data_IF_475295321765
#
_entry.id   IF_475295321765
#
_cell.length_a   1.000
_cell.length_b   1.000
_cell.length_c   1.000
_cell.angle_alpha   90.00
_cell.angle_beta   90.00
_cell.angle_gamma   90.00
#
_symmetry.space_group_name_H-M   'P 1'
#
loop_
_entity.id
_entity.type
_entity.pdbx_description
1 polymer ?
#
# COMPACT_ATOMS: atom_id res chain seq x y z
N UNK A 1 34.04 -13.88 20.37
CA UNK A 1 32.68 -14.30 19.52
C UNK A 1 31.18 -13.87 19.50
N UNK A 2 31.11 -12.87 19.93
CA UNK A 2 29.71 -12.40 20.33
C UNK A 2 28.76 -11.01 19.89
N UNK A 3 30.26 -10.05 19.43
CA UNK A 3 30.35 -8.75 19.13
C UNK A 3 29.72 -8.33 17.50
N UNK A 4 29.71 -9.76 16.78
CA UNK A 4 29.13 -9.68 15.01
C UNK A 4 27.61 -9.30 15.36
N UNK A 5 27.08 -10.65 16.27
CA UNK A 5 25.30 -10.99 15.84
C UNK A 5 24.84 -9.39 15.54
N UNK A 6 25.29 -8.56 17.11
CA UNK A 6 24.64 -7.52 17.94
C UNK A 6 24.36 -6.47 16.53
N UNK A 7 25.21 -6.01 15.45
CA UNK A 7 25.14 -4.66 14.34
C UNK A 7 24.68 -5.15 13.26
N UNK A 8 24.23 -6.43 12.82
CA UNK A 8 23.38 -6.38 11.91
C UNK A 8 22.26 -6.65 11.69
N UNK A 9 21.48 -6.19 13.32
CA UNK A 9 20.28 -6.44 13.74
C UNK A 9 19.52 -5.06 13.30
N UNK A 10 20.83 -3.93 13.80
CA UNK A 10 20.37 -2.57 13.91
C UNK A 10 19.70 -2.08 12.72
N UNK A 11 20.53 -2.68 11.53
CA UNK A 11 19.68 -2.16 10.20
C UNK A 11 17.84 -2.59 9.88
N UNK A 12 17.91 -4.10 10.20
CA UNK A 12 16.71 -4.25 9.99
C UNK A 12 15.60 -3.51 11.00
N UNK A 13 15.78 -3.26 12.06
CA UNK A 13 15.15 -2.21 13.57
C UNK A 13 15.18 -1.15 12.91
N UNK A 14 16.16 -0.62 12.74
CA UNK A 14 15.86 0.71 12.39
C UNK A 14 14.86 0.80 10.86
N UNK A 15 14.91 0.01 10.06
CA UNK A 15 14.01 -0.10 9.06
C UNK A 15 13.09 0.11 9.12
N UNK A 16 12.23 -1.08 10.19
CA UNK A 16 11.00 -0.92 10.86
C UNK A 16 10.47 0.19 11.38
N UNK A 17 11.89 0.66 12.56
CA UNK A 17 11.06 2.20 13.13
C UNK A 17 10.91 3.19 12.17
N UNK A 18 11.33 3.35 10.94
CA UNK A 18 11.53 4.07 9.79
C UNK A 18 10.40 3.90 9.05
N UNK A 19 9.94 2.51 9.16
CA UNK A 19 8.24 2.09 8.03
C UNK A 19 7.32 2.68 9.17
N UNK A 20 7.51 2.45 10.41
CA UNK A 20 6.18 2.50 11.44
C UNK A 20 6.49 4.00 11.52
N UNK A 21 7.58 5.39 11.79
CA UNK A 21 7.18 6.40 11.84
C UNK A 21 6.62 7.04 10.61
N UNK A 22 7.01 6.38 9.25
CA UNK A 22 5.91 7.03 8.29
C UNK A 22 5.14 6.86 7.81
N UNK A 23 4.60 5.42 8.44
CA UNK A 23 3.36 5.18 8.22
C UNK A 23 2.17 5.84 9.39
N UNK A 24 2.42 5.96 10.78
CA UNK A 24 2.13 7.05 11.34
C UNK A 24 1.64 8.29 11.36
N UNK A 25 2.69 8.87 10.40
CA UNK A 25 2.94 9.83 9.60
C UNK A 25 1.68 9.88 9.05
N UNK A 26 1.57 9.03 7.78
CA UNK A 26 0.41 8.80 6.51
C UNK A 26 -1.32 8.48 7.13
N UNK A 27 -1.05 7.96 7.95
CA UNK A 27 -2.22 7.79 8.83
C UNK A 27 -3.38 9.07 9.49
N UNK A 28 -2.34 9.84 9.65
CA UNK A 28 -2.70 11.09 10.12
C UNK A 28 -3.00 12.10 9.17
N UNK A 29 -2.34 11.73 8.08
CA UNK A 29 -2.90 12.76 6.97
C UNK A 29 -4.23 12.30 6.02
N UNK A 30 -4.54 10.85 6.36
CA UNK A 30 -6.12 10.35 5.58
C UNK A 30 -7.13 11.16 6.95
N UNK A 31 -6.79 11.27 8.42
CA UNK A 31 -7.63 11.66 8.57
C UNK A 31 -7.76 13.17 8.95
N UNK A 32 -7.28 13.76 8.66
CA UNK A 32 -7.59 15.56 8.67
C UNK A 32 -8.37 15.96 7.54
N UNK A 33 -9.54 16.68 7.85
CA UNK A 33 -10.24 16.84 6.70
C UNK A 33 -9.80 17.52 5.43
N UNK A 34 -10.41 17.80 3.90
CA UNK A 34 -9.75 18.09 3.10
C UNK A 34 -10.14 19.75 2.84
N UNK A 35 -10.61 20.00 3.46
CA UNK A 35 -10.60 21.98 3.63
C UNK A 35 -9.90 22.32 5.05
N UNK A 36 -8.92 22.96 4.71
CA UNK A 36 -7.70 23.69 5.72
C UNK A 36 -6.46 24.29 4.73
N UNK A 37 -6.91 24.88 4.02
CA UNK A 37 -5.84 25.22 3.59
C UNK A 37 -4.22 25.58 3.42
N UNK A 38 -4.02 25.95 5.20
CA UNK A 38 -2.86 26.46 5.81
C UNK A 38 -2.23 25.13 6.07
N UNK A 39 -2.09 24.38 7.02
CA UNK A 39 -1.99 23.56 7.97
C UNK A 39 -1.59 21.62 6.94
N UNK A 40 -2.23 21.46 6.02
CA UNK A 40 -2.32 20.15 5.39
C UNK A 40 -1.05 20.24 3.82
N UNK A 41 -0.65 21.39 3.33
CA UNK A 41 0.55 21.42 3.43
C UNK A 41 1.99 21.17 3.87
N UNK A 42 2.38 21.49 4.68
CA UNK A 42 3.19 21.28 5.79
C UNK A 42 3.05 19.60 6.67
N UNK A 43 1.24 18.99 6.37
CA UNK A 43 1.40 17.54 6.93
C UNK A 43 2.41 16.84 5.61
N UNK A 44 2.10 17.48 4.40
CA UNK A 44 2.46 16.50 3.05
C UNK A 44 4.16 16.62 3.10
N UNK A 45 4.44 17.69 3.50
CA UNK A 45 6.26 17.79 3.30
C UNK A 45 6.43 16.54 4.40
N UNK A 46 5.95 16.65 5.50
CA UNK A 46 6.44 15.87 6.64
C UNK A 46 6.34 14.45 6.24
N UNK A 47 5.46 14.08 6.09
CA UNK A 47 5.13 12.41 5.45
C UNK A 47 6.28 12.25 4.62
N UNK A 48 6.22 13.27 3.20
CA UNK A 48 6.71 12.44 1.91
C UNK A 48 8.43 12.52 2.83
N UNK A 49 9.30 13.73 3.41
CA UNK A 49 10.29 13.43 3.94
C UNK A 49 10.93 12.48 5.10
N UNK A 50 9.39 11.64 5.39
CA UNK A 50 10.02 10.71 6.60
C UNK A 50 9.86 9.16 5.23
N UNK A 51 9.20 9.40 4.02
CA UNK A 51 9.36 8.63 3.30
C UNK A 51 10.39 8.12 2.44
N UNK A 52 11.01 9.48 2.05
CA UNK A 52 12.27 9.96 1.38
C UNK A 52 13.09 9.25 1.81
N UNK A 53 13.02 9.40 3.21
CA UNK A 53 14.21 9.41 4.32
C UNK A 53 14.49 7.43 4.31
N UNK A 54 13.16 6.83 4.59
CA UNK A 54 12.58 5.49 4.56
C UNK A 54 13.60 4.85 2.87
N UNK A 55 12.94 5.62 1.95
CA UNK A 55 13.52 4.92 0.72
C UNK A 55 14.97 5.21 0.25
N UNK A 56 15.68 6.17 0.75
CA UNK A 56 16.94 6.21 0.96
C UNK A 56 18.01 5.06 1.63
N UNK A 57 17.21 4.83 2.84
CA UNK A 57 18.07 4.13 3.85
C UNK A 57 17.86 2.63 3.24
N UNK A 58 16.34 2.70 2.66
CA UNK A 58 16.74 1.26 1.88
C UNK A 58 17.41 0.84 0.88
N UNK A 59 17.41 1.82 0.03
CA UNK A 59 18.94 1.70 -1.02
C UNK A 59 19.50 1.27 -0.73
N UNK A 60 20.35 1.95 0.31
CA UNK A 60 21.89 1.88 0.80
C UNK A 60 22.18 0.77 1.70
N UNK A 61 21.24 0.01 2.23
CA UNK A 61 21.22 -0.97 3.07
C UNK A 61 20.47 -2.28 2.27
N UNK A 62 19.99 -1.99 1.35
CA UNK A 62 19.25 -3.62 0.37
C UNK A 62 19.82 -4.64 0.59
N UNK A 63 21.29 -5.13 0.80
CA UNK A 63 21.73 -6.36 0.77
C UNK A 63 21.41 -7.02 2.38
N UNK A 64 21.79 -6.28 3.33
CA UNK A 64 21.28 -6.67 4.48
C UNK A 64 19.77 -6.55 4.85
N UNK A 65 18.66 -5.41 3.94
CA UNK A 65 17.63 -5.86 4.61
C UNK A 65 17.13 -7.27 4.24
N UNK A 66 17.49 -7.51 2.78
CA UNK A 66 17.27 -8.98 2.14
C UNK A 66 17.30 -9.91 2.71
N UNK A 67 18.55 -10.21 3.28
CA UNK A 67 19.21 -10.94 4.61
C UNK A 67 18.41 -11.31 5.53
N UNK A 68 17.88 -10.03 6.35
CA UNK A 68 16.92 -10.19 7.08
C UNK A 68 15.79 -10.55 7.02
N UNK A 69 15.55 -10.60 5.64
CA UNK A 69 14.45 -11.20 5.21
C UNK A 69 13.44 -10.13 4.51
N UNK A 70 13.88 -9.08 4.28
CA UNK A 70 12.85 -8.73 3.68
C UNK A 70 12.13 -8.59 2.69
N UNK A 71 11.17 -8.69 2.40
CA UNK A 71 10.13 -9.35 0.97
C UNK A 71 9.92 -8.20 0.11
N UNK A 72 9.86 -8.59 -1.16
CA UNK A 72 9.82 -7.88 -2.54
C UNK A 72 8.73 -6.86 -2.18
N UNK A 73 7.48 -7.13 -1.91
CA UNK A 73 6.02 -6.89 -1.94
C UNK A 73 6.22 -5.57 -0.49
N UNK A 74 6.60 -5.77 0.34
CA UNK A 74 7.45 -4.71 1.33
C UNK A 74 7.60 -3.34 0.61
N UNK A 75 8.85 -3.64 -0.15
CA UNK A 75 9.11 -2.25 -1.24
C UNK A 75 7.72 -1.73 -2.00
N UNK A 76 7.15 -2.38 -2.66
CA UNK A 76 6.35 -1.94 -3.51
C UNK A 76 5.24 -1.44 -2.62
N UNK A 77 4.62 -2.02 -1.39
CA UNK A 77 4.00 -1.17 -0.71
C UNK A 77 4.51 0.11 -0.14
N UNK A 78 5.73 0.31 0.14
CA UNK A 78 6.46 1.80 0.62
C UNK A 78 6.48 2.67 -0.64
N UNK A 79 6.80 2.13 -2.05
CA UNK A 79 6.23 2.95 -3.23
C UNK A 79 4.94 2.77 -3.48
N UNK A 80 3.84 2.33 -3.61
CA UNK A 80 2.29 2.41 -3.51
C UNK A 80 1.98 3.62 -2.76
N UNK A 81 3.05 3.58 -1.39
CA UNK A 81 2.36 4.76 -0.49
C UNK A 81 2.93 6.43 -1.29
N UNK A 82 4.02 6.50 -1.24
CA UNK A 82 4.54 7.63 -1.98
C UNK A 82 4.11 7.78 -3.63
N UNK A 83 3.84 7.34 -4.23
CA UNK A 83 2.79 7.17 -5.57
C UNK A 83 1.45 7.77 -4.78
N UNK A 84 1.11 7.07 -3.99
CA UNK A 84 -0.65 7.70 -3.11
C UNK A 84 -0.21 9.22 -2.70
N UNK A 85 1.16 9.63 -1.86
CA UNK A 85 0.98 10.69 -1.15
C UNK A 85 1.44 11.66 -2.60
N UNK A 86 2.05 11.72 -4.20
CA UNK A 86 1.70 12.24 -5.37
C UNK A 86 0.18 12.70 -5.97
N UNK A 87 -0.17 11.40 -5.45
CA UNK A 87 -1.89 11.42 -6.14
C UNK A 87 -2.67 12.23 -4.95
N UNK A 88 -2.65 11.87 -4.07
CA UNK A 88 -3.26 13.17 -2.76
C UNK A 88 -2.88 14.89 -3.05
N UNK A 89 -1.29 15.12 -3.13
CA UNK A 89 -0.81 16.23 -3.67
C UNK A 89 -1.85 16.14 -4.74
N UNK A 90 -2.08 16.14 -5.80
CA UNK A 90 -2.49 16.17 -7.13
C UNK A 90 -4.36 16.82 -7.12
N UNK A 91 -4.98 15.62 -6.20
CA UNK A 91 -6.00 16.23 -6.12
C UNK A 91 -6.36 17.45 -5.24
N UNK A 92 -5.15 18.12 -4.66
CA UNK A 92 -5.47 19.33 -3.60
C UNK A 92 -4.97 20.45 -4.50
N UNK A 93 -4.00 20.35 -5.48
CA UNK A 93 -3.14 21.27 -5.79
C UNK A 93 -4.00 21.69 -7.43
N UNK A 94 -4.38 20.38 -7.96
CA UNK A 94 -4.51 19.87 -9.18
C UNK A 94 -3.11 20.32 -10.90
N UNK A 95 -2.35 20.01 -10.08
CA UNK A 95 -1.35 20.14 -10.79
C UNK A 95 -0.49 19.31 -11.78
N UNK A 96 -0.80 18.87 -12.62
CA UNK A 96 -0.60 17.74 -13.44
C UNK A 96 1.06 16.77 -13.22
N UNK A 97 2.20 17.54 -12.55
CA UNK A 97 3.28 16.89 -12.43
C UNK A 97 2.92 16.29 -11.12
N UNK A 98 2.61 15.96 -9.98
CA UNK A 98 2.21 15.47 -8.94
C UNK A 98 1.33 13.86 -9.94
N UNK A 99 0.65 13.76 -10.57
CA UNK A 99 -0.29 13.16 -11.29
C UNK A 99 0.96 11.92 -11.51
N UNK A 100 1.70 12.90 -13.40
CA UNK A 100 2.55 12.48 -13.81
C UNK A 100 3.39 11.56 -12.79
N UNK A 101 3.81 12.23 -11.41
CA UNK A 101 4.90 11.47 -10.43
C UNK A 101 4.36 9.57 -9.99
N UNK A 102 3.10 10.25 -9.52
CA UNK A 102 2.22 9.16 -9.06
C UNK A 102 1.96 8.17 -9.94
N UNK A 103 1.73 8.29 -11.25
CA UNK A 103 2.09 7.20 -12.43
C UNK A 103 3.48 6.31 -12.71
N UNK A 104 4.17 7.25 -12.17
CA UNK A 104 5.64 6.51 -12.86
C UNK A 104 5.63 5.57 -11.65
N UNK A 105 5.79 6.57 -10.67
CA UNK A 105 5.86 5.30 -9.09
C UNK A 105 4.96 3.80 -9.46
N UNK A 106 3.59 3.97 -9.93
CA UNK A 106 2.83 2.93 -10.22
C UNK A 106 3.32 1.99 -11.23
N UNK A 107 3.89 2.43 -12.50
CA UNK A 107 4.29 1.67 -13.22
C UNK A 107 5.54 0.98 -12.95
N UNK A 108 6.29 1.77 -12.43
CA UNK A 108 7.79 1.07 -11.90
C UNK A 108 7.07 0.44 -10.82
N UNK A 109 6.22 -0.47 -10.20
CA UNK A 109 5.58 -1.32 -9.60
C UNK A 109 5.51 -2.66 -10.12
N UNK A 110 4.30 -2.26 -11.37
CA UNK A 110 3.91 -3.14 -12.07
C UNK A 110 4.81 -3.76 -12.70
N UNK A 111 5.99 -3.42 -13.49
CA UNK A 111 7.23 -3.30 -14.24
C UNK A 111 8.06 -4.55 -13.31
N UNK A 112 8.68 -3.79 -12.34
CA UNK A 112 9.02 -4.88 -11.21
C UNK A 112 8.95 -6.26 -10.47
N UNK A 113 7.36 -6.11 -10.56
CA UNK A 113 6.62 -6.88 -10.53
C UNK A 113 6.81 -7.47 -8.47
N UNK A 114 6.44 -6.26 -8.31
CA UNK A 114 7.15 -6.57 -6.57
C UNK A 114 5.86 -7.41 -5.90
N UNK A 115 4.58 -7.56 -6.26
CA UNK A 115 3.51 -8.15 -5.66
C UNK A 115 4.00 -9.80 -6.30
N UNK A 116 4.76 -10.32 -6.99
CA UNK A 116 4.82 -11.25 -7.70
C UNK A 116 5.27 -12.36 -6.30
N UNK A 117 4.51 -13.82 -6.18
CA UNK A 117 5.52 -14.56 -5.48
C UNK A 117 4.60 -14.79 -3.69
N UNK A 118 3.47 -13.78 -3.92
CA UNK A 118 2.92 -13.76 -2.53
C UNK A 118 1.64 -14.20 -2.40
N UNK A 119 1.16 -15.16 -3.20
CA UNK A 119 -0.28 -15.34 -3.67
C UNK A 119 -1.02 -15.97 -2.50
N UNK A 120 -0.38 -16.37 -1.23
CA UNK A 120 -0.93 -17.33 -0.46
C UNK A 120 -1.26 -16.36 1.01
N UNK A 121 -0.07 -15.00 1.19
CA UNK A 121 -1.00 -14.08 2.24
C UNK A 121 -2.23 -13.38 1.51
N UNK A 122 -2.97 -13.62 2.30
CA UNK A 122 -4.31 -12.82 2.46
C UNK A 122 -3.94 -11.05 2.01
N UNK A 123 -3.48 -10.63 3.82
CA UNK A 123 -2.58 -9.43 3.78
C UNK A 123 -1.92 -8.85 2.10
N UNK A 124 -1.26 -9.18 2.22
CA UNK A 124 -0.40 -8.99 0.97
C UNK A 124 -0.90 -8.95 -0.46
N UNK A 125 -2.44 -9.65 -0.68
CA UNK A 125 -3.39 -9.67 -1.94
C UNK A 125 -4.44 -8.54 -1.99
N UNK A 126 -4.72 -8.57 -0.50
CA UNK A 126 -5.55 -7.27 0.03
C UNK A 126 -4.72 -5.86 -0.73
N UNK A 127 -3.34 -6.34 -0.28
CA UNK A 127 -2.36 -4.55 -0.43
C UNK A 127 -2.14 -4.64 -2.32
N UNK A 128 -2.06 -5.56 -2.71
CA UNK A 128 -1.77 -6.02 -4.52
C UNK A 128 -3.03 -4.82 -5.02
N UNK A 129 -4.32 -5.93 -4.65
CA UNK A 129 -5.41 -5.11 -5.21
C UNK A 129 -5.95 -3.46 -5.19
N UNK A 130 -5.34 -2.96 -3.82
CA UNK A 130 -5.56 -1.95 -3.20
C UNK A 130 -4.80 -0.98 -4.00
N UNK A 131 -3.48 -2.17 -4.35
CA UNK A 131 -2.22 -1.04 -5.75
C UNK A 131 -3.03 -1.03 -6.69
N UNK A 132 -3.28 -2.18 -7.13
CA UNK A 132 -4.23 -2.19 -8.93
C UNK A 132 -5.18 -1.02 -9.34
N UNK A 133 -6.26 -1.31 -8.08
CA UNK A 133 -7.02 0.21 -8.23
C UNK A 133 -7.10 1.42 -8.28
N UNK A 134 -5.48 1.69 -7.08
CA UNK A 134 -5.19 3.12 -7.03
C UNK A 134 -4.32 3.61 -8.48
N UNK A 135 -3.81 2.72 -9.18
CA UNK A 135 -3.00 2.86 -10.33
C UNK A 135 -3.97 2.89 -11.65
N UNK A 136 -5.11 2.13 -11.62
CA UNK A 136 -5.93 2.09 -12.62
C UNK A 136 -6.80 3.38 -12.64
N UNK A 137 -7.04 4.45 -11.47
CA UNK A 137 -7.68 5.53 -10.93
C UNK A 137 -6.51 6.61 -11.46
N UNK A 138 -5.08 6.42 -11.31
CA UNK A 138 -4.77 7.83 -12.13
C UNK A 138 -4.18 7.05 -13.60
N UNK A 139 -3.71 6.06 -14.25
CA UNK A 139 -4.07 5.84 -15.55
C UNK A 139 -5.42 6.45 -16.01
N UNK A 140 -6.67 6.65 -15.77
CA UNK A 140 -7.70 6.93 -16.56
C UNK A 140 -7.68 8.35 -16.32
N UNK A 141 -7.43 9.35 -14.95
CA UNK A 141 -6.88 10.74 -14.96
C UNK A 141 -6.30 10.91 -16.60
N UNK A 142 -4.71 10.58 -16.63
CA UNK A 142 -4.24 10.40 -17.45
C UNK A 142 -4.53 9.96 -19.00
N UNK A 143 -5.96 9.46 -18.94
CA UNK A 143 -5.66 9.30 -20.00
C UNK A 143 -5.03 8.00 -21.01
N UNK A 144 -4.83 7.37 -20.43
CA UNK A 144 -4.10 5.75 -20.42
C UNK A 144 -4.77 4.60 -20.78
N UNK A 145 -5.35 4.56 -22.16
CA UNK A 145 -6.29 3.49 -21.94
C UNK A 145 -5.87 2.10 -22.39
N UNK A 146 -4.53 2.30 -22.88
CA UNK A 146 -3.60 0.79 -22.99
C UNK A 146 -3.22 0.34 -22.25
N UNK A 147 -3.20 1.56 -21.35
CA UNK A 147 -2.45 1.00 -19.83
C UNK A 147 -3.97 0.73 -18.86
N UNK A 148 -4.67 1.36 -19.27
CA UNK A 148 -6.44 0.77 -18.34
C UNK A 148 -6.91 -0.59 -18.50
N UNK A 149 -6.51 -1.09 -19.69
CA UNK A 149 -6.68 -2.34 -20.82
C UNK A 149 -6.03 -3.07 -19.44
N UNK A 150 -4.54 -3.41 -19.50
CA UNK A 150 -4.08 -4.01 -19.28
C UNK A 150 -4.21 -4.36 -17.72
N UNK A 151 -4.40 -2.73 -17.12
CA UNK A 151 -4.64 -2.79 -15.40
C UNK A 151 -5.89 -4.12 -15.02
N UNK A 152 -6.55 -3.41 -15.92
CA UNK A 152 -8.71 -4.08 -15.40
C UNK A 152 -8.08 -6.11 -15.78
N UNK A 153 -7.50 -6.54 -17.07
CA UNK A 153 -7.05 -7.68 -16.93
C UNK A 153 -6.27 -8.10 -16.01
N UNK A 154 -5.16 -7.65 -15.63
CA UNK A 154 -4.63 -8.08 -14.08
C UNK A 154 -5.38 -8.12 -12.85
N UNK A 155 -6.15 -6.74 -12.60
CA UNK A 155 -7.35 -6.94 -11.28
C UNK A 155 -8.27 -7.93 -11.64
N UNK A 156 -8.43 -7.94 -12.74
CA UNK A 156 -9.83 -9.46 -12.65
C UNK A 156 -8.94 -10.47 -12.10
N UNK A 157 -7.48 -10.89 -13.24
CA UNK A 157 -7.05 -12.03 -13.20
C UNK A 157 -6.61 -12.31 -11.33
N UNK A 158 -6.25 -11.34 -10.74
CA UNK A 158 -6.08 -11.23 -9.59
C UNK A 158 -7.01 -11.39 -8.42
N UNK A 159 -8.52 -11.39 -8.56
CA UNK A 159 -9.28 -10.94 -8.16
C UNK A 159 -9.95 -12.39 -8.00
N UNK A 160 -9.87 -13.21 -9.15
CA UNK A 160 -10.49 -14.62 -9.55
C UNK A 160 -9.30 -15.69 -9.09
N UNK A 161 -8.05 -15.41 -8.80
CA UNK A 161 -7.10 -15.87 -7.97
C UNK A 161 -7.38 -15.89 -6.49
N UNK A 162 -7.67 -14.70 -5.74
CA UNK A 162 -7.99 -14.65 -4.75
C UNK A 162 -9.12 -15.35 -4.47
N UNK A 163 -9.88 -15.09 -4.94
CA UNK A 163 -11.44 -15.75 -4.60
C UNK A 163 -10.82 -17.33 -5.11
N UNK A 164 -10.39 -17.43 -6.04
CA UNK A 164 -10.01 -19.61 -5.72
C UNK A 164 -9.40 -19.78 -4.61
N UNK A 165 -7.90 -19.37 -4.28
CA UNK A 165 -7.02 -19.31 -2.91
C UNK A 165 -7.90 -19.17 -1.64
N UNK A 166 -8.60 -18.33 -1.61
CA UNK A 166 -9.34 -18.36 -0.31
C UNK A 166 -10.56 -19.07 -0.13
N UNK A 167 -11.01 -19.51 -1.22
CA UNK A 167 -12.66 -20.49 -1.15
C UNK A 167 -12.80 -21.28 -0.08
N UNK A 168 -11.96 -21.37 0.88
CA UNK A 168 -11.93 -23.05 1.97
C UNK A 168 -12.42 -21.70 3.05
N UNK A 169 -12.45 -20.91 3.48
CA UNK A 169 -12.74 -19.81 4.44
C UNK A 169 -14.16 -19.23 4.16
N UNK A 170 -14.95 -19.60 2.99
CA UNK A 170 -16.09 -18.74 2.78
C UNK A 170 -16.94 -20.29 3.20
N UNK A 171 -16.26 -21.73 3.51
CA UNK A 171 -17.02 -22.73 3.34
C UNK A 171 -16.41 -23.08 4.78
N UNK A 172 -15.90 -22.75 5.44
CA UNK A 172 -15.29 -23.23 7.26
C UNK A 172 -16.59 -22.25 7.79
N UNK A 173 -16.66 -21.05 7.40
CA UNK A 173 -17.64 -20.18 7.33
C UNK A 173 -18.76 -19.74 7.24
N UNK A 174 -19.53 -20.65 6.43
CA UNK A 174 -21.06 -20.82 6.25
C UNK A 174 -21.65 -21.72 7.40
N UNK A 175 -20.69 -22.89 7.81
CA UNK A 175 -21.01 -23.53 9.29
C UNK A 175 -21.15 -22.73 10.75
N UNK A 176 -20.17 -21.54 10.57
CA UNK A 176 -19.83 -20.69 11.76
C UNK A 176 -20.37 -19.63 11.79
N UNK A 177 -21.57 -19.38 10.16
CA UNK A 177 -22.13 -17.87 10.21
C UNK A 177 -23.67 -18.51 10.45
N UNK A 178 -24.12 -19.55 10.72
CA UNK A 178 -25.86 -20.41 10.97
C UNK A 178 -25.45 -20.20 12.66
N UNK A 179 -24.59 -19.65 13.24
CA UNK A 179 -24.97 -19.77 14.31
C UNK A 179 -24.23 -18.19 14.80
N UNK A 180 -23.52 -17.22 14.58
CA UNK A 180 -23.44 -16.15 14.69
C UNK A 180 -23.94 -15.20 13.99
N UNK A 181 -24.98 -15.72 12.79
CA UNK A 181 -25.88 -14.42 12.43
C UNK A 181 -27.11 -13.84 13.63
N UNK A 182 -27.42 -14.84 14.38
CA UNK A 182 -28.00 -14.02 15.40
C UNK A 182 -27.63 -12.56 16.59
N UNK A 183 -26.25 -12.37 16.44
CA UNK A 183 -25.46 -12.21 17.70
C UNK A 183 -24.39 -10.32 17.06
N UNK A 184 -24.94 -10.47 15.58
CA UNK A 184 -23.47 -9.33 14.91
C UNK A 184 -24.26 -8.37 13.46
N UNK A 185 -25.16 -8.60 13.92
CA UNK A 185 -26.18 -7.36 12.66
C UNK A 185 -26.20 -5.95 12.78
N UNK A 186 -25.90 -5.23 14.32
CA UNK A 186 -25.62 -4.21 14.99
C UNK A 186 -23.82 -3.84 14.52
N UNK A 187 -23.14 -4.57 14.47
CA UNK A 187 -21.05 -4.36 14.03
C UNK A 187 -20.97 -4.42 13.06
N UNK A 188 -21.63 -4.79 11.53
CA UNK A 188 -21.33 -4.02 10.46
C UNK A 188 -21.34 -3.07 9.17
N UNK A 189 -22.36 -2.42 9.95
CA UNK A 189 -22.25 -0.98 9.52
C UNK A 189 -21.68 -0.15 9.40
N UNK A 190 -20.85 -0.40 10.55
CA UNK A 190 -19.28 0.71 10.83
C UNK A 190 -18.48 0.47 10.04
N UNK A 191 -18.19 -0.52 9.91
CA UNK A 191 -16.84 -1.02 8.62
C UNK A 191 -16.60 -0.89 7.09
N UNK A 192 -18.00 -0.28 6.37
CA UNK A 192 -18.24 0.17 5.02
C UNK A 192 -17.87 1.41 5.16
N UNK A 193 -17.89 2.46 6.10
CA UNK A 193 -17.77 3.70 6.44
C UNK A 193 -15.93 4.06 6.38
N UNK A 194 -15.14 3.28 6.13
CA UNK A 194 -13.58 2.97 6.62
C UNK A 194 -12.81 3.11 4.75
N UNK A 195 -13.95 2.59 3.79
CA UNK A 195 -13.07 2.70 2.57
C UNK A 195 -13.73 3.42 1.57
N UNK A 196 -13.91 4.39 2.00
CA UNK A 196 -14.39 5.53 1.34
C UNK A 196 -14.05 7.11 1.93
N UNK A 197 -12.87 7.06 2.76
CA UNK A 197 -12.85 8.04 3.49
C UNK A 197 -10.98 7.74 3.49
#
# INVERSE_FOLDING_TARGET
MLGYVMADDVVPKTFRALVENADRKFARVRDVPVYGRGTNNHYFHKVFKAYMRLWKYQQENRSKLVESGLQRWEIGEIASRIGQLYFNQYMRTSEARFLIESYIFYEAILNRKYFEGSTKDRGVRFKELRFYARFLLVSLILNQSEMVKVLMERLKATVDDSKATFRDVWVLSKDSKSKQLKFNKTSLKMRFQFLIR
#
